data_IF_293775814632
#
_entry.id   IF_293775814632
#
_cell.length_a   1.000
_cell.length_b   1.000
_cell.length_c   1.000
_cell.angle_alpha   90.00
_cell.angle_beta   90.00
_cell.angle_gamma   90.00
#
_symmetry.space_group_name_H-M   'P 1'
#
loop_
_entity.id
_entity.type
_entity.pdbx_description
1 polymer ?
#
# COMPACT_ATOMS: atom_id res chain seq x y z
N UNK A 1 15.01 -40.29 7.76
CA UNK A 1 14.64 -40.09 6.86
C UNK A 1 13.83 -38.47 6.16
N UNK A 2 14.88 -38.14 5.58
CA UNK A 2 14.91 -36.58 5.29
C UNK A 2 13.88 -36.02 4.49
N UNK A 3 12.60 -35.39 5.23
CA UNK A 3 11.61 -34.52 4.30
C UNK A 3 12.39 -33.79 3.66
N UNK A 4 12.46 -33.65 2.28
CA UNK A 4 12.36 -32.66 1.35
C UNK A 4 11.18 -31.77 1.72
N UNK A 5 11.76 -30.74 2.29
CA UNK A 5 10.91 -29.45 2.02
C UNK A 5 10.85 -29.28 0.63
N UNK A 6 8.83 -28.86 0.17
CA UNK A 6 8.95 -28.53 -1.43
C UNK A 6 9.73 -27.42 -2.10
N UNK A 7 10.25 -27.46 -2.98
CA UNK A 7 10.69 -26.32 -3.71
C UNK A 7 9.26 -25.39 -4.46
N UNK A 8 9.49 -24.14 -3.58
CA UNK A 8 8.52 -22.91 -4.00
C UNK A 8 8.64 -22.99 -5.31
N UNK A 9 7.85 -22.10 -5.79
CA UNK A 9 7.63 -22.08 -7.25
C UNK A 9 9.17 -21.08 -8.14
N UNK A 10 9.30 -21.42 -8.79
CA UNK A 10 10.51 -20.36 -9.52
C UNK A 10 10.18 -18.78 -9.83
N UNK A 11 11.13 -18.21 -9.84
CA UNK A 11 11.12 -16.88 -9.61
C UNK A 11 9.83 -16.14 -11.17
N UNK A 12 10.41 -17.03 -12.00
CA UNK A 12 9.27 -16.95 -13.68
C UNK A 12 7.75 -17.06 -13.04
N UNK A 13 7.58 -18.37 -12.83
CA UNK A 13 6.11 -19.13 -11.70
C UNK A 13 5.33 -17.94 -11.27
N UNK A 14 6.33 -17.49 -10.17
CA UNK A 14 6.23 -16.32 -8.93
C UNK A 14 5.35 -14.89 -9.91
N UNK A 15 6.06 -14.37 -10.91
CA UNK A 15 5.78 -13.27 -11.61
C UNK A 15 4.91 -13.51 -12.63
N UNK A 16 4.46 -14.63 -13.08
CA UNK A 16 3.67 -14.54 -14.30
C UNK A 16 2.25 -15.25 -13.36
N UNK A 17 2.27 -15.93 -12.06
CA UNK A 17 1.14 -15.46 -11.09
C UNK A 17 0.58 -14.32 -10.57
N UNK A 18 1.46 -13.31 -10.61
CA UNK A 18 1.28 -12.00 -9.76
C UNK A 18 0.70 -11.57 -11.23
N UNK A 19 1.33 -11.04 -12.55
CA UNK A 19 0.40 -11.06 -13.42
C UNK A 19 -1.11 -11.60 -13.75
N UNK A 20 -1.39 -12.89 -13.46
CA UNK A 20 -2.56 -13.10 -13.68
C UNK A 20 -3.76 -12.47 -12.90
N UNK A 21 -3.16 -12.32 -11.56
CA UNK A 21 -3.93 -12.33 -10.42
C UNK A 21 -4.00 -10.59 -10.29
N UNK A 22 -3.17 -9.60 -10.78
CA UNK A 22 -3.45 -8.60 -10.95
C UNK A 22 -4.36 -8.30 -12.58
N UNK A 23 -4.23 -8.98 -13.49
CA UNK A 23 -5.31 -9.09 -14.52
C UNK A 23 -6.23 -9.35 -14.42
N UNK A 24 -7.03 -10.70 -13.61
CA UNK A 24 -8.28 -10.66 -12.62
C UNK A 24 -9.01 -10.06 -11.93
N UNK A 25 -8.43 -9.23 -11.02
CA UNK A 25 -8.54 -8.02 -10.42
C UNK A 25 -9.38 -6.78 -11.17
N UNK A 26 -8.40 -6.60 -12.08
CA UNK A 26 -9.05 -5.10 -12.92
C UNK A 26 -10.22 -5.91 -13.91
N UNK A 27 -9.86 -7.10 -14.51
CA UNK A 27 -11.31 -7.62 -14.87
C UNK A 27 -12.35 -7.24 -13.75
N UNK A 28 -12.31 -7.69 -12.76
CA UNK A 28 -13.39 -7.46 -11.97
C UNK A 28 -13.75 -5.94 -11.14
N UNK A 29 -12.71 -5.61 -11.67
CA UNK A 29 -12.73 -3.87 -10.76
C UNK A 29 -12.32 -4.11 -9.30
N UNK A 30 -11.32 -5.25 -9.04
CA UNK A 30 -11.06 -5.11 -7.36
C UNK A 30 -9.95 -4.06 -7.79
N UNK A 31 -9.98 -3.12 -6.56
CA UNK A 31 -9.12 -2.55 -6.06
C UNK A 31 -7.81 -3.56 -5.52
N UNK A 32 -6.48 -3.64 -5.16
CA UNK A 32 -5.29 -4.34 -5.08
C UNK A 32 -5.98 -4.71 -3.28
N UNK A 33 -5.36 -6.38 -3.79
CA UNK A 33 -5.88 -6.96 -1.95
C UNK A 33 -5.11 -6.06 -0.65
N UNK A 34 -5.52 -5.25 -0.52
CA UNK A 34 -5.05 -4.45 0.92
C UNK A 34 -4.76 -5.64 1.83
N UNK A 35 -3.11 -5.86 2.16
CA UNK A 35 -3.04 -6.49 3.47
C UNK A 35 -3.41 -5.74 4.18
N UNK A 36 -3.85 -6.11 5.05
CA UNK A 36 -4.48 -5.83 6.53
C UNK A 36 -3.99 -5.78 7.58
N UNK A 37 -3.06 -6.67 7.69
CA UNK A 37 -1.97 -6.86 8.65
C UNK A 37 -1.10 -5.64 8.27
N UNK A 38 -0.49 -5.60 6.99
CA UNK A 38 0.56 -4.44 6.50
C UNK A 38 -0.52 -3.09 7.20
N UNK A 39 -1.43 -3.07 6.87
CA UNK A 39 -2.11 -1.85 7.28
C UNK A 39 -2.40 -1.46 8.28
N UNK A 40 -2.59 -2.24 9.13
CA UNK A 40 -2.63 -2.03 10.97
C UNK A 40 -0.74 -2.29 11.57
N UNK A 41 -0.08 -2.49 11.26
CA UNK A 41 1.13 -2.20 11.37
C UNK A 41 1.64 -0.95 10.91
N UNK A 42 1.04 -0.23 9.81
CA UNK A 42 1.24 0.77 9.51
C UNK A 42 0.83 2.27 10.29
N UNK A 43 -0.44 1.89 11.08
CA UNK A 43 -1.27 2.67 11.95
C UNK A 43 -0.71 2.67 13.04
N UNK A 44 -0.21 1.25 13.53
CA UNK A 44 0.84 1.11 14.56
C UNK A 44 1.81 2.24 14.67
N UNK A 45 2.55 2.34 13.56
CA UNK A 45 3.93 2.92 13.15
C UNK A 45 3.81 4.87 13.08
N UNK A 46 2.64 5.02 12.66
CA UNK A 46 2.12 6.21 12.35
C UNK A 46 1.69 6.69 14.17
N UNK A 47 1.01 6.11 15.00
CA UNK A 47 0.57 6.41 16.14
C UNK A 47 1.62 6.71 16.89
N UNK A 48 2.68 5.82 17.01
CA UNK A 48 4.14 6.10 17.51
C UNK A 48 5.08 6.77 17.32
N UNK A 49 5.04 7.40 16.02
CA UNK A 49 6.41 8.19 15.34
C UNK A 49 5.12 9.42 14.98
N UNK A 50 4.12 9.73 14.87
CA UNK A 50 3.38 11.43 14.97
C UNK A 50 3.00 11.98 15.92
N UNK A 51 3.36 12.85 16.90
CA UNK A 51 3.18 13.17 18.36
C UNK A 51 1.43 13.71 17.72
N UNK A 52 1.23 14.20 16.66
CA UNK A 52 -0.28 14.69 16.93
C UNK A 52 -1.23 13.99 16.28
N UNK A 53 -0.88 12.44 16.34
CA UNK A 53 -1.70 11.44 15.75
C UNK A 53 -3.15 11.45 16.10
N UNK A 54 -3.29 11.87 17.32
CA UNK A 54 -5.10 11.69 17.47
C UNK A 54 -5.70 12.64 17.14
N UNK A 55 -5.54 13.92 17.19
CA UNK A 55 -5.49 15.18 16.77
C UNK A 55 -5.33 15.59 15.22
N UNK A 56 -4.74 15.25 14.51
CA UNK A 56 -4.40 15.65 13.12
C UNK A 56 -3.89 14.62 12.05
N UNK A 57 -4.14 13.24 12.61
CA UNK A 57 -3.77 11.89 11.27
C UNK A 57 -4.93 11.23 11.36
N UNK A 58 -5.30 10.89 12.58
CA UNK A 58 -6.66 10.05 13.19
C UNK A 58 -7.65 10.29 12.11
N UNK A 59 -8.41 11.53 12.33
CA UNK A 59 -9.54 12.10 11.54
C UNK A 59 -9.63 11.89 9.90
N UNK A 60 -8.05 11.76 9.62
CA UNK A 60 -7.69 11.81 7.84
C UNK A 60 -6.81 9.94 7.72
N UNK A 61 -7.48 9.27 8.39
CA UNK A 61 -7.39 7.80 8.27
C UNK A 61 -7.48 7.21 6.78
N UNK A 62 -8.85 7.33 6.69
CA UNK A 62 -9.63 7.02 5.08
C UNK A 62 -8.76 7.71 3.94
N UNK A 63 -8.32 9.21 4.18
CA UNK A 63 -7.42 9.26 3.02
C UNK A 63 -5.87 8.49 3.04
N UNK A 64 -5.68 8.12 4.47
CA UNK A 64 -4.47 7.69 3.93
C UNK A 64 -4.39 6.52 4.02
N UNK A 65 -5.55 5.74 4.05
CA UNK A 65 -5.43 4.40 3.61
C UNK A 65 -6.34 4.22 2.06
N UNK A 66 -6.52 5.53 1.47
CA UNK A 66 -7.25 5.44 0.24
C UNK A 66 -5.46 5.47 -0.71
N UNK A 67 -4.50 6.69 -0.78
CA UNK A 67 -2.96 6.48 -0.30
C UNK A 67 -2.26 4.99 -0.29
N UNK A 68 -2.55 4.51 0.89
CA UNK A 68 -1.95 3.36 1.10
C UNK A 68 -2.25 1.73 -0.09
N UNK A 69 -3.68 2.28 -0.74
CA UNK A 69 -4.29 1.10 -1.33
C UNK A 69 -3.73 1.69 -2.94
N UNK A 70 -3.44 2.53 -3.45
CA UNK A 70 -3.03 2.84 -4.24
C UNK A 70 -1.44 3.00 -4.65
N UNK A 71 -0.61 3.40 -3.23
CA UNK A 71 0.63 2.80 -3.51
C UNK A 71 0.92 0.90 -3.57
N UNK A 72 0.27 0.61 -2.63
CA UNK A 72 0.13 -1.33 -3.56
C UNK A 72 -0.12 -1.38 -4.60
N UNK A 73 -1.17 -1.11 -5.06
CA UNK A 73 -1.43 -0.83 -6.81
C UNK A 73 -0.30 -0.87 -7.71
N UNK A 74 0.46 0.23 -7.37
CA UNK A 74 1.57 0.66 -7.95
C UNK A 74 2.14 -0.34 -7.85
N UNK A 75 3.07 -0.92 -6.69
CA UNK A 75 4.17 -1.98 -6.24
C UNK A 75 3.67 -3.14 -6.94
N UNK A 76 1.94 -3.22 -7.32
CA UNK A 76 1.61 -4.73 -7.80
C UNK A 76 2.00 -4.34 -9.71
N UNK A 77 2.17 -3.43 -10.29
CA UNK A 77 2.35 -2.98 -11.57
C UNK A 77 1.23 -1.94 -12.03
N UNK A 78 0.19 -1.47 -11.45
CA UNK A 78 -0.69 -0.10 -11.46
C UNK A 78 -0.12 0.89 -11.73
N UNK A 79 -0.46 1.90 -12.83
CA UNK A 79 -0.18 3.36 -13.27
C UNK A 79 -0.32 4.04 -11.98
N UNK A 80 0.95 4.68 -12.25
CA UNK A 80 1.41 6.19 -11.36
C UNK A 80 0.78 7.30 -11.55
N UNK A 81 -0.47 7.57 -12.60
CA UNK A 81 -1.04 8.22 -12.96
C UNK A 81 -2.01 8.62 -12.22
N UNK A 82 -2.71 7.36 -11.40
CA UNK A 82 -3.58 7.51 -10.26
C UNK A 82 -3.34 8.42 -9.08
N UNK A 83 -2.33 8.57 -8.76
CA UNK A 83 -1.46 9.60 -7.53
C UNK A 83 -1.83 10.49 -8.00
N UNK A 84 -1.62 11.18 -9.13
CA UNK A 84 -2.10 12.82 -9.80
C UNK A 84 -3.83 13.18 -9.47
N UNK A 85 -4.20 12.18 -9.63
CA UNK A 85 -5.75 12.01 -9.16
C UNK A 85 -6.05 12.38 -7.89
N UNK A 86 -5.48 11.39 -7.41
CA UNK A 86 -5.87 11.74 -5.73
C UNK A 86 -5.53 12.95 -5.26
N UNK A 87 -4.18 13.37 -5.95
CA UNK A 87 -3.48 14.51 -4.94
C UNK A 87 -4.78 15.90 -5.77
N UNK A 88 -5.24 15.77 -6.64
CA UNK A 88 -5.97 16.54 -6.84
C UNK A 88 -7.64 16.87 -6.43
N UNK A 89 -7.97 15.25 -6.35
CA UNK A 89 -9.47 15.19 -5.40
C UNK A 89 -9.43 15.71 -3.90
N UNK A 90 -8.07 15.65 -3.05
CA UNK A 90 -8.21 15.88 -2.17
C UNK A 90 -7.36 17.03 -1.38
N UNK A 91 -6.89 17.65 -2.61
CA UNK A 91 -6.35 19.36 -2.22
C UNK A 91 -4.64 19.50 -1.73
N UNK A 92 -4.56 20.33 -2.26
CA UNK A 92 -2.81 20.28 -1.70
C UNK A 92 -2.69 20.37 -0.35
N UNK A 93 -3.46 21.22 0.22
CA UNK A 93 -2.98 22.09 1.79
C UNK A 93 -3.11 20.75 2.79
N UNK A 94 -4.44 20.01 2.51
CA UNK A 94 -4.91 18.76 3.08
C UNK A 94 -3.38 17.69 3.39
N UNK A 95 -3.03 17.48 1.39
CA UNK A 95 -1.64 16.51 1.28
C UNK A 95 -0.76 16.99 1.39
N UNK A 96 -0.63 18.40 1.82
CA UNK A 96 0.97 18.81 2.75
C UNK A 96 0.98 18.65 4.55
N UNK A 97 -0.51 18.80 4.88
CA UNK A 97 -0.37 18.58 6.60
C UNK A 97 -0.23 16.89 6.76
N UNK A 98 -0.82 16.03 5.87
CA UNK A 98 -0.54 14.62 5.71
C UNK A 98 0.89 14.02 5.46
N UNK A 99 1.48 15.20 4.61
CA UNK A 99 2.73 14.60 4.20
C UNK A 99 3.64 13.36 4.92
N UNK A 100 3.84 13.94 6.45
CA UNK A 100 4.66 12.80 7.74
C UNK A 100 4.06 11.59 7.33
N UNK A 101 2.39 11.79 7.36
CA UNK A 101 2.30 9.92 7.16
C UNK A 101 1.98 9.59 5.98
N UNK A 102 1.96 10.24 5.19
CA UNK A 102 2.60 9.75 3.59
C UNK A 102 3.42 8.86 3.25
N UNK A 103 4.95 10.00 3.79
CA UNK A 103 6.15 9.24 4.27
C UNK A 103 6.22 8.01 5.08
N UNK A 104 5.45 7.74 6.07
CA UNK A 104 5.57 6.72 6.35
C UNK A 104 5.07 5.85 5.86
N UNK A 105 3.73 6.17 5.02
CA UNK A 105 3.24 4.81 4.32
C UNK A 105 4.16 4.33 3.39
N UNK A 106 4.91 5.30 2.48
CA UNK A 106 5.73 5.17 1.42
C UNK A 106 6.93 3.59 2.24
N UNK A 107 7.73 4.13 3.03
CA UNK A 107 8.46 3.16 4.17
C UNK A 107 7.66 1.92 4.44
N UNK A 108 6.90 1.92 4.67
CA UNK A 108 5.91 0.69 5.15
C UNK A 108 5.89 -0.27 4.40
N UNK A 109 5.89 -0.05 2.99
CA UNK A 109 5.42 -0.65 1.43
C UNK A 109 6.74 -0.78 0.65
N UNK A 110 7.85 -0.09 1.51
CA UNK A 110 8.88 -0.39 0.27
C UNK A 110 10.22 -1.75 1.10
N UNK A 111 10.22 -2.69 0.22
CA UNK A 111 10.89 -3.81 0.79
C UNK A 111 12.04 -3.46 0.80
N UNK A 112 12.33 -3.27 2.70
CA UNK A 112 13.45 -3.47 3.25
C UNK A 112 14.95 -4.34 2.10
N UNK A 113 15.82 -3.54 1.53
CA UNK A 113 16.79 -4.38 0.93
C UNK A 113 17.98 -5.56 1.91
#
# INVERSE_FOLDING_TARGET
>A
MSAERPRGPSKGARKHIREVKSQVRRELGLTAQVDSRIWNETVEILRLELPDFEQKIAPHLAIIYEFFELRQLIREGGSVKVIGDFYHKHGKELIQELAPAFTIVRRTLTPKR
#
